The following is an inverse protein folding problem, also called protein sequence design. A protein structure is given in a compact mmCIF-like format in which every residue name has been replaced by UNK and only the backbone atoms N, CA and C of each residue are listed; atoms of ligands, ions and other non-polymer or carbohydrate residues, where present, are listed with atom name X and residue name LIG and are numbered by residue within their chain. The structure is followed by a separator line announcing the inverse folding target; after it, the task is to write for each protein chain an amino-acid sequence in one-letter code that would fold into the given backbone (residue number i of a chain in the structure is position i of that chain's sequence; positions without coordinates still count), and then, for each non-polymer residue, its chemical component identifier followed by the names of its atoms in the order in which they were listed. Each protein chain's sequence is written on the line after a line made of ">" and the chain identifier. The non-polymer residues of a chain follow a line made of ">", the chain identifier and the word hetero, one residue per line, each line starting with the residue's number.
data_IF_074491786964
#
_entry.id   IF_074491786964
#
_cell.length_a   1.000
_cell.length_b   1.000
_cell.length_c   1.000
_cell.angle_alpha   90.00
_cell.angle_beta   90.00
_cell.angle_gamma   90.00
#
_symmetry.space_group_name_H-M   'P 1'
#
loop_
_entity.id
_entity.type
_entity.pdbx_description
1 polymer ?
#
# COMPACT_ATOMS: atom_id res chain seq x y z
N UNK A 1 -16.44 -17.84 14.33
CA UNK A 1 -16.11 -17.95 12.76
C UNK A 1 -16.53 -17.70 11.76
N UNK A 2 -16.25 -17.24 10.47
CA UNK A 2 -16.44 -17.86 9.04
C UNK A 2 -15.54 -16.96 8.33
N UNK A 3 -14.91 -17.90 7.85
CA UNK A 3 -13.35 -17.90 6.97
C UNK A 3 -14.02 -17.63 5.70
N UNK A 4 -13.86 -16.05 5.47
CA UNK A 4 -14.06 -15.30 4.29
C UNK A 4 -12.38 -15.66 3.75
N UNK A 5 -12.19 -16.89 2.82
CA UNK A 5 -11.20 -17.30 1.76
C UNK A 5 -12.06 -17.71 0.41
N UNK A 6 -10.86 -17.10 -0.41
CA UNK A 6 -11.09 -16.96 -1.76
C UNK A 6 -11.78 -17.22 -2.50
N UNK A 7 -12.10 -15.61 -3.27
CA UNK A 7 -12.55 -15.30 -4.57
C UNK A 7 -11.37 -14.66 -4.92
N UNK A 8 -10.11 -15.23 -5.06
CA UNK A 8 -9.19 -14.69 -5.58
C UNK A 8 -8.58 -16.35 -7.08
N UNK A 9 -9.61 -17.30 -6.62
CA UNK A 9 -8.91 -18.00 -7.64
C UNK A 9 -9.82 -18.96 -8.95
N UNK A 10 -10.99 -17.99 -9.46
CA UNK A 10 -11.52 -17.98 -10.00
C UNK A 10 -11.37 -17.73 -11.53
N UNK A 11 -10.67 -17.39 -11.89
CA UNK A 11 -10.04 -17.22 -13.63
C UNK A 11 -8.94 -17.65 -14.18
N UNK A 12 -8.95 -19.16 -13.98
CA UNK A 12 -7.86 -20.04 -14.55
C UNK A 12 -8.72 -21.38 -15.31
N UNK A 13 -9.87 -21.63 -15.29
CA UNK A 13 -10.47 -22.35 -16.09
C UNK A 13 -11.35 -21.94 -17.41
N UNK A 14 -10.60 -21.27 -18.33
CA UNK A 14 -11.63 -21.60 -19.79
C UNK A 14 -10.72 -21.64 -21.01
N UNK A 15 -10.19 -22.80 -20.98
CA UNK A 15 -8.87 -22.78 -22.14
C UNK A 15 -8.94 -24.05 -22.75
N UNK A 16 -10.06 -24.76 -22.53
CA UNK A 16 -9.62 -26.61 -23.75
C UNK A 16 -11.24 -26.59 -24.51
N UNK A 17 -11.39 -26.13 -25.56
CA UNK A 17 -11.76 -26.80 -26.20
C UNK A 17 -12.54 -25.96 -28.12
N UNK A 18 -11.63 -26.28 -29.05
CA UNK A 18 -12.29 -26.49 -29.76
C UNK A 18 -11.55 -26.48 -31.44
N UNK A 19 -11.22 -27.78 -31.97
CA UNK A 19 -10.60 -27.95 -33.46
C UNK A 19 -11.21 -27.88 -34.66
N UNK A 20 -10.74 -27.36 -35.62
CA UNK A 20 -11.25 -27.24 -36.76
C UNK A 20 -11.79 -26.36 -37.65
N UNK A 21 -11.75 -24.44 -37.39
CA UNK A 21 -11.70 -23.49 -37.92
C UNK A 21 -10.69 -22.46 -38.02
N UNK A 22 -9.29 -23.46 -38.20
CA UNK A 22 -8.16 -23.05 -37.76
C UNK A 22 -7.39 -20.99 -38.06
N UNK A 23 -8.06 -20.85 -39.08
CA UNK A 23 -7.74 -19.06 -39.24
C UNK A 23 -8.44 -18.27 -38.81
N UNK A 24 -9.94 -18.69 -38.85
CA UNK A 24 -10.87 -17.37 -37.88
C UNK A 24 -10.38 -17.96 -36.04
N UNK A 25 -10.48 -19.03 -35.66
CA UNK A 25 -10.21 -19.04 -34.19
C UNK A 25 -8.92 -18.43 -33.68
N UNK A 26 -7.73 -18.45 -34.44
CA UNK A 26 -6.71 -17.77 -34.44
C UNK A 26 -6.63 -16.28 -34.37
N UNK A 27 -7.44 -15.83 -35.23
CA UNK A 27 -7.44 -14.37 -35.09
C UNK A 27 -8.44 -13.65 -34.12
N UNK A 28 -9.01 -14.29 -33.76
CA UNK A 28 -10.28 -14.25 -32.52
C UNK A 28 -9.22 -14.58 -31.86
N UNK A 29 -8.53 -15.32 -31.40
CA UNK A 29 -7.84 -15.40 -29.97
C UNK A 29 -6.76 -14.23 -29.66
N UNK A 30 -5.91 -13.72 -31.36
CA UNK A 30 -5.29 -13.33 -31.13
C UNK A 30 -6.04 -11.47 -30.66
N UNK A 31 -7.31 -11.22 -31.50
CA UNK A 31 -7.85 -10.09 -30.99
C UNK A 31 -8.15 -9.73 -29.62
N UNK A 32 -8.37 -10.92 -28.87
CA UNK A 32 -8.84 -11.04 -27.72
C UNK A 32 -7.39 -11.28 -26.88
N UNK A 33 -6.44 -11.72 -26.92
CA UNK A 33 -4.92 -11.35 -26.40
C UNK A 33 -4.47 -9.86 -26.39
N UNK A 34 -4.81 -9.55 -27.82
CA UNK A 34 -4.33 -8.02 -27.96
C UNK A 34 -4.75 -6.79 -26.82
N UNK A 35 -6.35 -7.69 -26.59
CA UNK A 35 -7.32 -6.67 -26.20
C UNK A 35 -7.06 -6.92 -24.28
N UNK A 36 -6.82 -7.79 -24.56
CA UNK A 36 -6.23 -8.06 -22.59
C UNK A 36 -5.03 -7.67 -22.76
N UNK A 37 -4.36 -7.75 -23.32
CA UNK A 37 -2.91 -6.96 -23.00
C UNK A 37 -2.89 -5.49 -22.87
N UNK A 38 -3.57 -4.66 -23.63
CA UNK A 38 -3.66 -3.58 -23.47
C UNK A 38 -4.73 -3.31 -22.29
N UNK A 39 -5.53 -4.01 -22.06
CA UNK A 39 -6.40 -3.85 -20.69
C UNK A 39 -5.14 -3.66 -19.28
N UNK A 40 -4.63 -4.72 -19.63
CA UNK A 40 -3.14 -5.04 -18.06
C UNK A 40 -2.46 -3.88 -18.42
N UNK A 41 -2.44 -3.45 -19.49
CA UNK A 41 -1.32 -2.44 -19.56
C UNK A 41 -1.69 -0.78 -19.03
N UNK A 42 -2.93 -0.74 -18.71
CA UNK A 42 -3.64 0.22 -18.46
C UNK A 42 -4.32 0.57 -16.55
N UNK A 43 -3.92 -1.70 -16.43
CA UNK A 43 -4.19 -1.52 -15.09
C UNK A 43 -3.19 -1.25 -14.19
N UNK A 44 -1.32 -1.89 -14.98
CA UNK A 44 -0.19 -1.86 -14.48
C UNK A 44 0.02 0.12 -14.02
N UNK A 45 -0.48 0.72 -15.03
CA UNK A 45 -0.34 2.55 -14.90
C UNK A 45 -1.44 2.76 -13.70
N UNK A 46 -2.42 2.04 -13.35
CA UNK A 46 -3.18 2.76 -12.60
C UNK A 46 -3.12 1.96 -11.27
N UNK A 47 -2.12 0.65 -11.06
CA UNK A 47 -1.48 0.34 -9.93
C UNK A 47 -0.36 1.07 -9.36
N UNK A 48 0.43 1.40 -10.13
CA UNK A 48 1.72 2.34 -9.97
C UNK A 48 1.48 3.62 -9.40
N UNK A 49 -0.07 4.74 -10.09
CA UNK A 49 -0.04 5.80 -9.91
C UNK A 49 -0.28 5.77 -8.11
N UNK A 50 -1.29 4.20 -8.11
CA UNK A 50 -2.15 4.08 -6.51
C UNK A 50 -1.02 3.77 -5.36
N UNK A 51 0.15 3.51 -5.84
CA UNK A 51 1.21 2.91 -5.22
C UNK A 51 2.45 4.22 -4.85
N UNK A 52 2.50 5.23 -6.04
CA UNK A 52 3.05 6.18 -5.74
C UNK A 52 2.25 7.34 -4.49
N UNK A 53 1.00 7.35 -4.62
CA UNK A 53 -0.09 7.88 -3.29
C UNK A 53 0.31 7.46 -2.20
N UNK A 54 -0.01 6.04 -2.51
CA UNK A 54 -0.06 5.57 -0.63
C UNK A 54 1.60 5.63 -0.67
N UNK A 55 2.47 6.02 -1.02
CA UNK A 55 3.98 5.88 -0.60
C UNK A 55 4.19 7.55 0.12
N UNK A 56 3.53 8.47 -1.20
CA UNK A 56 3.58 9.56 -0.81
C UNK A 56 2.65 9.95 0.70
N UNK A 57 1.54 9.24 0.92
CA UNK A 57 0.68 9.42 2.28
C UNK A 57 2.00 8.74 3.45
N UNK A 58 2.54 7.49 3.24
CA UNK A 58 3.60 6.72 3.96
C UNK A 58 4.44 8.53 4.59
N UNK A 59 5.05 8.66 3.85
CA UNK A 59 5.65 10.04 3.99
C UNK A 59 5.49 10.84 4.53
N UNK A 60 4.28 11.18 4.43
CA UNK A 60 2.71 12.04 5.34
C UNK A 60 2.87 11.73 6.66
N UNK A 61 2.95 10.79 7.11
CA UNK A 61 2.64 10.03 8.31
C UNK A 61 3.72 9.57 9.09
N UNK A 62 5.46 9.87 8.13
CA UNK A 62 5.81 9.64 9.04
C UNK A 62 6.18 10.90 9.56
N UNK A 63 6.55 11.96 8.71
CA UNK A 63 6.93 13.14 9.19
C UNK A 63 6.18 13.65 10.35
N UNK A 64 4.78 13.39 10.36
CA UNK A 64 3.62 13.54 11.61
C UNK A 64 4.44 12.91 12.62
N UNK A 65 4.18 11.65 12.56
CA UNK A 65 5.55 10.84 13.45
C UNK A 65 6.66 10.97 14.34
N UNK A 66 7.20 11.59 13.41
CA UNK A 66 8.94 12.47 14.03
C UNK A 66 8.13 13.80 14.84
N UNK A 67 7.33 14.77 14.05
CA UNK A 67 6.38 15.96 14.99
C UNK A 67 5.86 15.66 16.00
N UNK A 68 5.65 14.55 16.07
CA UNK A 68 4.34 14.40 17.55
C UNK A 68 5.81 13.36 18.62
N UNK A 69 6.71 12.52 18.03
CA UNK A 69 7.79 11.94 18.24
C UNK A 69 8.75 13.46 19.76
N UNK A 70 9.26 14.49 19.10
CA UNK A 70 9.83 15.47 18.79
C UNK A 70 8.82 16.37 20.62
N UNK A 71 7.31 16.21 20.03
CA UNK A 71 6.56 16.64 21.14
C UNK A 71 6.69 16.23 22.41
N UNK A 72 6.12 14.56 22.27
CA UNK A 72 6.43 13.68 23.24
C UNK A 72 7.84 13.73 24.52
N UNK A 73 8.81 14.15 23.29
CA UNK A 73 10.04 14.41 24.65
C UNK A 73 10.12 15.46 25.32
N UNK A 74 9.84 16.47 24.53
CA UNK A 74 9.41 17.59 25.30
C UNK A 74 8.59 17.87 26.43
N UNK A 75 7.50 17.01 26.17
CA UNK A 75 6.88 17.33 27.05
C UNK A 75 7.02 15.99 28.79
N UNK A 76 7.45 15.33 27.86
CA UNK A 76 8.11 14.53 29.25
C UNK A 76 9.21 15.10 30.10
N UNK A 77 10.13 15.94 29.20
CA UNK A 77 11.11 16.84 29.80
C UNK A 77 10.13 17.98 30.87
N UNK A 78 9.25 18.62 30.03
CA UNK A 78 8.40 19.54 31.30
C UNK A 78 8.12 18.55 32.04
N UNK A 79 7.16 17.32 32.40
CA UNK A 79 6.73 16.60 33.10
C UNK A 79 7.88 16.42 34.21
N UNK A 80 8.61 15.92 33.87
CA UNK A 80 10.02 15.50 34.67
C UNK A 80 10.48 16.72 35.81
N UNK A 81 10.40 18.22 34.97
CA UNK A 81 10.75 19.00 35.86
C UNK A 81 9.81 19.96 37.11
N UNK A 82 8.23 19.64 36.32
CA UNK A 82 7.08 19.82 37.46
C UNK A 82 7.01 18.89 38.29
N UNK A 83 7.66 17.77 38.29
CA UNK A 83 7.64 16.73 39.50
C UNK A 83 8.88 16.87 40.32
N UNK A 84 9.89 17.65 39.52
CA UNK A 84 10.93 17.93 40.68
C UNK A 84 10.90 18.75 41.26
N UNK A 85 10.26 20.06 40.67
CA UNK A 85 9.46 21.27 41.80
C UNK A 85 8.74 20.84 42.20
N UNK A 86 7.30 19.79 42.45
CA UNK A 86 6.80 19.50 43.18
C UNK A 86 7.32 19.01 44.40
N UNK A 87 8.03 17.63 44.27
CA UNK A 87 9.06 16.73 45.09
C UNK A 87 9.79 18.10 46.25
N UNK A 88 10.41 19.37 45.15
CA UNK A 88 11.51 19.95 46.53
C UNK A 88 10.27 20.87 47.25
N UNK A 89 9.06 21.21 46.55
CA UNK A 89 8.06 21.73 47.81
C UNK A 89 7.36 21.41 48.82
N UNK A 90 7.68 20.01 48.05
CA UNK A 90 6.31 18.69 49.01
C UNK A 90 7.08 18.85 50.53
N UNK A 91 8.58 18.98 50.35
CA UNK A 91 9.17 18.81 51.87
C UNK A 91 9.11 20.54 52.78
N UNK A 92 8.41 21.18 52.14
CA UNK A 92 8.58 22.73 52.80
C UNK A 92 6.94 22.98 53.63
N UNK A 93 6.78 23.41 54.39
CA UNK A 93 5.98 23.34 55.07
C UNK A 93 5.19 25.12 55.47
N UNK A 94 3.70 25.33 55.24
CA UNK A 94 3.34 27.02 54.90
C UNK A 94 2.33 27.28 54.39
N UNK A 95 1.52 28.11 55.17
CA UNK A 95 0.20 28.42 54.01
C UNK A 95 0.28 28.90 52.51
N UNK A 96 1.37 29.65 52.52
CA UNK A 96 1.34 29.88 51.08
C UNK A 96 2.22 28.80 49.84
N UNK A 97 3.14 27.41 50.63
CA UNK A 97 3.39 26.53 50.19
C UNK A 97 2.12 25.46 49.65
N UNK A 98 1.08 25.47 50.38
CA UNK A 98 -0.03 24.68 50.17
C UNK A 98 -0.44 25.30 49.17
N UNK A 99 -1.08 26.53 48.56
CA UNK A 99 -1.16 26.77 47.65
C UNK A 99 -0.62 26.85 46.50
N UNK A 100 0.83 26.67 46.77
CA UNK A 100 1.71 26.54 45.24
C UNK A 100 1.60 25.40 45.04
N UNK A 101 1.78 24.13 46.07
CA UNK A 101 1.67 22.48 45.82
C UNK A 101 0.33 22.65 44.88
N UNK A 102 -1.14 22.84 45.38
CA UNK A 102 -2.03 22.75 44.38
C UNK A 102 -1.77 23.34 43.13
N UNK A 103 -1.44 24.25 43.15
CA UNK A 103 -1.32 24.69 41.66
C UNK A 103 -0.48 23.98 40.65
N UNK A 104 0.99 23.51 41.08
CA UNK A 104 1.70 22.53 40.26
C UNK A 104 1.03 21.38 40.35
N UNK A 105 0.01 20.30 41.36
CA UNK A 105 -0.46 19.56 41.03
C UNK A 105 -1.67 19.33 39.84
N UNK A 106 -2.03 20.75 40.17
CA UNK A 106 -3.25 20.89 38.31
C UNK A 106 -2.39 20.84 37.43
N UNK A 107 -0.96 21.54 37.26
CA UNK A 107 -0.14 21.71 35.93
C UNK A 107 0.27 20.41 35.72
N UNK A 108 0.61 19.38 36.40
CA UNK A 108 1.02 17.51 36.38
C UNK A 108 -0.02 17.31 35.52
N UNK A 109 -1.52 17.06 36.52
CA UNK A 109 -2.74 16.61 36.13
C UNK A 109 -2.83 16.72 34.63
N UNK A 110 -2.75 18.49 34.14
CA UNK A 110 -3.22 18.94 32.96
C UNK A 110 -1.92 18.43 32.00
N UNK A 111 -0.58 18.34 32.33
CA UNK A 111 0.75 17.80 31.24
C UNK A 111 0.55 16.90 31.27
N UNK A 112 -0.09 15.73 32.30
CA UNK A 112 0.12 14.43 31.86
C UNK A 112 -0.97 13.94 31.07
N UNK A 113 -2.30 14.51 31.09
CA UNK A 113 -3.21 14.86 29.84
C UNK A 113 -2.98 14.64 28.71
N UNK A 114 -1.91 16.09 28.85
CA UNK A 114 -1.65 16.28 27.46
C UNK A 114 -0.41 15.17 26.88
N UNK A 115 0.41 14.64 27.55
CA UNK A 115 1.11 13.65 27.22
C UNK A 115 0.49 12.47 26.53
N UNK A 116 -0.29 11.75 27.58
CA UNK A 116 -1.11 10.89 26.81
C UNK A 116 -1.83 10.97 25.69
N UNK A 117 -2.33 12.33 25.29
CA UNK A 117 -2.82 12.57 23.91
C UNK A 117 -2.06 12.93 22.96
N UNK A 118 -0.42 13.48 22.69
CA UNK A 118 0.50 13.64 22.25
C UNK A 118 1.05 11.90 21.97
N UNK A 119 1.18 10.91 22.81
CA UNK A 119 1.39 9.69 22.82
C UNK A 119 0.41 8.68 21.62
N UNK A 120 -1.16 9.20 21.99
CA UNK A 120 -1.73 8.23 21.16
C UNK A 120 -1.75 9.04 19.78
N UNK A 121 -1.79 10.06 19.68
CA UNK A 121 -1.32 11.05 18.21
C UNK A 121 -0.22 9.99 17.90
N UNK A 122 0.92 10.54 18.01
CA UNK A 122 2.35 9.98 17.78
C UNK A 122 1.55 8.30 17.19
N UNK A 123 1.40 7.21 17.95
CA UNK A 123 1.12 5.82 18.11
C UNK A 123 0.45 5.98 17.00
N UNK A 124 -1.24 6.51 16.50
CA UNK A 124 -1.78 6.74 15.24
C UNK A 124 -1.10 6.99 14.15
N UNK A 125 -0.13 8.05 13.73
CA UNK A 125 0.77 8.24 13.05
C UNK A 125 1.92 7.37 12.66
N UNK A 126 2.18 6.69 13.71
CA UNK A 126 3.16 5.11 13.28
C UNK A 126 2.36 4.22 12.52
N UNK A 127 1.57 4.24 12.92
CA UNK A 127 0.24 2.93 12.77
C UNK A 127 0.09 2.99 11.10
N UNK A 128 -0.57 4.52 10.96
CA UNK A 128 -0.73 5.05 9.41
C UNK A 128 -0.02 5.18 8.57
N UNK A 129 1.13 5.36 8.95
CA UNK A 129 2.41 5.18 8.19
C UNK A 129 2.86 3.75 7.68
N UNK A 130 2.94 2.94 8.98
CA UNK A 130 3.14 1.27 8.30
C UNK A 130 2.09 1.11 7.41
N UNK A 131 0.27 0.99 7.42
CA UNK A 131 -0.27 0.57 6.51
C UNK A 131 0.23 1.32 5.24
N UNK A 132 0.44 2.29 5.01
CA UNK A 132 0.28 2.57 3.84
C UNK A 132 1.24 2.13 3.29
N UNK A 133 3.04 2.22 3.69
CA UNK A 133 4.15 1.45 3.32
C UNK A 133 3.78 0.11 2.86
N UNK A 134 3.04 -0.77 3.73
CA UNK A 134 2.31 -1.94 3.22
C UNK A 134 1.63 -2.13 2.14
N UNK A 135 1.12 -1.04 1.98
CA UNK A 135 -0.06 -0.69 0.82
C UNK A 135 0.62 -0.17 -0.50
N UNK A 136 1.87 0.43 -0.43
CA UNK A 136 2.63 0.46 -1.44
C UNK A 136 3.42 -0.43 -2.04
N UNK A 137 3.78 -1.02 -1.13
CA UNK A 137 4.53 -2.69 -0.79
C UNK A 137 4.14 -3.61 -1.77
N UNK A 138 2.52 -3.81 -1.17
CA UNK A 138 1.97 -4.67 -2.08
C UNK A 138 1.55 -4.40 -3.65
N UNK A 139 1.12 -3.27 -3.99
CA UNK A 139 1.07 -2.76 -5.02
C UNK A 139 1.74 -2.55 -6.18
N UNK A 140 3.22 -2.48 -5.86
CA UNK A 140 4.06 -2.63 -6.31
C UNK A 140 4.57 -4.28 -6.35
N UNK A 141 4.15 -4.64 -5.54
CA UNK A 141 4.37 -6.46 -6.35
C UNK A 141 3.24 -6.69 -7.13
N UNK A 142 1.97 -6.29 -7.18
CA UNK A 142 1.03 -6.67 -7.62
C UNK A 142 1.21 -6.13 -9.21
N UNK A 143 1.65 -4.93 -9.32
CA UNK A 143 2.15 -4.25 -10.82
C UNK A 143 3.58 -5.13 -11.50
N UNK A 144 4.08 -5.72 -10.74
CA UNK A 144 5.42 -6.91 -10.89
C UNK A 144 4.23 -8.03 -11.58
N UNK A 145 3.68 -8.49 -11.03
CA UNK A 145 3.29 -9.89 -11.84
C UNK A 145 2.50 -9.42 -12.65
N UNK A 146 1.86 -8.26 -12.83
CA UNK A 146 1.15 -8.05 -13.90
C UNK A 146 1.44 -7.86 -15.34
N UNK A 147 2.87 -6.97 -14.77
CA UNK A 147 4.26 -6.91 -15.95
C UNK A 147 4.55 -8.08 -16.63
N UNK A 148 4.73 -9.28 -15.66
CA UNK A 148 5.13 -10.75 -16.23
C UNK A 148 4.19 -11.25 -17.05
N UNK A 149 2.63 -10.79 -16.50
CA UNK A 149 1.50 -11.26 -17.35
C UNK A 149 1.76 -10.62 -18.55
N UNK A 150 1.87 -9.44 -18.51
CA UNK A 150 1.87 -9.28 -20.66
C UNK A 150 3.12 -8.99 -20.94
N UNK A 151 3.99 -9.71 -20.38
CA UNK A 151 5.16 -10.01 -21.08
C UNK A 151 5.18 -11.67 -21.55
N UNK A 152 4.45 -12.18 -21.00
CA UNK A 152 3.63 -13.49 -21.20
C UNK A 152 3.00 -13.48 -22.57
N UNK A 153 1.87 -12.81 -22.48
CA UNK A 153 1.12 -12.60 -23.39
C UNK A 153 1.50 -11.76 -24.77
N UNK A 154 2.27 -10.86 -24.63
CA UNK A 154 3.27 -10.54 -25.61
C UNK A 154 3.85 -11.65 -26.48
N UNK A 155 4.66 -12.22 -25.68
CA UNK A 155 5.02 -13.85 -26.46
C UNK A 155 4.22 -14.61 -26.85
N UNK A 156 3.29 -15.00 -26.70
CA UNK A 156 2.13 -15.81 -26.65
C UNK A 156 1.07 -14.89 -28.37
N UNK A 157 1.24 -13.51 -28.31
CA UNK A 157 1.12 -12.96 -29.69
C UNK A 157 1.64 -12.90 -30.44
N UNK A 158 3.00 -13.01 -30.28
CA UNK A 158 4.07 -13.09 -31.38
C UNK A 158 4.12 -14.43 -31.96
N UNK A 159 4.03 -15.01 -31.31
CA UNK A 159 4.11 -16.97 -31.44
C UNK A 159 3.09 -17.01 -32.42
N UNK A 160 1.36 -16.69 -31.79
CA UNK A 160 -0.01 -16.60 -32.90
C UNK A 160 0.30 -16.14 -34.28
N UNK A 161 1.01 -14.66 -34.48
CA UNK A 161 1.38 -14.35 -35.21
C UNK A 161 2.10 -15.05 -36.46
N UNK A 162 3.07 -15.55 -36.33
CA UNK A 162 4.18 -16.32 -36.66
C UNK A 162 3.47 -17.54 -37.50
N UNK A 163 2.41 -18.22 -35.95
CA UNK A 163 2.24 -19.37 -36.68
C UNK A 163 0.54 -19.22 -37.96
N UNK A 164 0.26 -17.99 -38.01
CA UNK A 164 -0.25 -17.26 -38.78
C UNK A 164 -0.09 -16.80 -40.62
N UNK A 165 1.27 -16.62 -40.26
CA UNK A 165 2.15 -16.01 -41.34
C UNK A 165 2.44 -17.32 -41.96
N UNK A 166 2.96 -18.36 -41.19
CA UNK A 166 3.43 -19.35 -41.62
C UNK A 166 2.42 -20.38 -42.40
N UNK A 167 1.36 -20.35 -41.96
CA UNK A 167 0.42 -21.10 -42.76
C UNK A 167 -0.36 -20.02 -44.20
N UNK A 168 0.05 -18.84 -43.79
CA UNK A 168 -0.78 -18.26 -45.00
C UNK A 168 0.53 -18.61 -46.29
N UNK A 169 1.50 -18.57 -46.18
CA UNK A 169 2.72 -19.15 -47.10
C UNK A 169 2.41 -20.39 -47.22
N UNK A 170 2.22 -21.49 -47.08
CA UNK A 170 2.34 -22.70 -46.94
C UNK A 170 0.64 -22.63 -47.52
N UNK A 171 0.08 -22.25 -47.52
CA UNK A 171 -1.07 -22.37 -48.54
C UNK A 171 -1.03 -21.67 -49.71
N UNK A 172 -0.36 -20.49 -50.47
CA UNK A 172 0.07 -19.70 -50.86
C UNK A 172 0.80 -20.97 -52.26
N UNK A 173 1.68 -21.27 -51.36
CA UNK A 173 3.13 -22.30 -52.30
C UNK A 173 2.00 -23.71 -52.90
N UNK A 174 0.71 -24.25 -51.67
CA UNK A 174 -0.01 -24.87 -52.47
C UNK A 174 -1.26 -25.13 -53.48
N UNK A 175 -1.33 -23.68 -53.51
CA UNK A 175 -2.15 -22.58 -55.00
C UNK A 175 -1.80 -23.01 -55.88
N UNK A 176 -0.10 -22.78 -55.93
CA UNK A 176 0.78 -22.43 -57.26
C UNK A 176 1.57 -23.61 -57.75
N UNK A 177 1.68 -24.41 -57.08
CA UNK A 177 2.03 -25.86 -57.90
C UNK A 177 0.72 -27.22 -57.95
#
# INVERSE_FOLDING_TARGET
>A
MKKNISKCFVIFVCLTGFLLTGCMAKTEKLAELEKTQQQMQQEIDAIKKEADEAKQRAAQYEKLSDKYQTLVQNKNQELNKLQDTYTEIDKKDGTQVKAVKEVLKDKLIESAQDSIHLEKRLKRYTDQAKVYKEKSQQLEEQAKQTEESVQKTSQEIKQIKKEIVDEKKSQETKKNG
#
